data_IF_967580670327
#
_entry.id   IF_967580670327
#
_cell.length_a   1.000
_cell.length_b   1.000
_cell.length_c   1.000
_cell.angle_alpha   90.00
_cell.angle_beta   90.00
_cell.angle_gamma   90.00
#
_symmetry.space_group_name_H-M   'P 1'
#
loop_
_entity.id
_entity.type
_entity.pdbx_description
1 polymer ?
#
# COMPACT_ATOMS: atom_id res chain seq x y z
N UNK A 1 -40.76 46.03 -36.10
CA UNK A 1 -40.92 46.05 -37.21
C UNK A 1 -39.13 46.37 -38.17
N UNK A 2 -38.84 45.88 -38.37
CA UNK A 2 -37.58 46.65 -39.19
C UNK A 2 -36.20 45.61 -38.72
N UNK A 3 -35.63 44.47 -39.82
CA UNK A 3 -34.63 44.07 -39.39
C UNK A 3 -33.38 44.61 -39.80
N UNK A 4 -32.02 44.23 -39.55
CA UNK A 4 -31.22 43.39 -40.99
C UNK A 4 -29.70 44.57 -40.84
N UNK A 5 -28.76 44.07 -40.43
CA UNK A 5 -27.08 43.37 -41.09
C UNK A 5 -26.07 45.43 -41.18
N UNK A 6 -25.09 44.97 -40.50
CA UNK A 6 -23.87 45.44 -41.52
C UNK A 6 -22.84 45.88 -40.31
N UNK A 7 -21.73 45.01 -40.24
CA UNK A 7 -20.78 45.38 -40.03
C UNK A 7 -19.47 44.72 -39.42
N UNK A 8 -18.52 44.73 -40.63
CA UNK A 8 -17.21 43.48 -40.91
C UNK A 8 -16.08 44.22 -40.08
N UNK A 9 -15.47 43.43 -39.38
CA UNK A 9 -13.70 43.04 -38.98
C UNK A 9 -12.72 44.29 -39.17
N UNK A 10 -12.47 44.62 -37.64
CA UNK A 10 -10.63 44.37 -37.60
C UNK A 10 -10.20 43.82 -35.95
N UNK A 11 -9.38 42.79 -36.44
CA UNK A 11 -8.07 42.64 -36.11
C UNK A 11 -7.68 43.41 -34.69
N UNK A 12 -6.94 41.89 -33.94
CA UNK A 12 -5.69 42.55 -33.26
C UNK A 12 -5.81 41.57 -31.81
N UNK A 13 -4.87 40.49 -31.45
CA UNK A 13 -4.70 40.46 -30.20
C UNK A 13 -4.32 38.83 -29.82
N UNK A 14 -2.88 38.55 -30.36
CA UNK A 14 -2.33 37.58 -30.10
C UNK A 14 -2.62 37.21 -28.21
N UNK A 15 -2.87 36.29 -27.90
CA UNK A 15 -2.61 35.31 -26.64
C UNK A 15 -2.19 34.43 -26.38
N UNK A 16 -1.05 33.59 -26.57
CA UNK A 16 -0.62 32.69 -27.20
C UNK A 16 -1.33 31.86 -25.43
N UNK A 17 -2.36 30.84 -25.41
CA UNK A 17 -2.60 29.87 -24.43
C UNK A 17 -1.70 28.63 -24.87
N UNK A 18 -0.32 28.75 -24.18
CA UNK A 18 0.17 27.13 -23.65
C UNK A 18 -0.61 26.22 -23.03
N UNK A 19 -1.38 26.07 -23.32
CA UNK A 19 -2.27 25.09 -22.68
C UNK A 19 -1.82 23.28 -23.12
N UNK A 20 -0.82 22.85 -22.33
CA UNK A 20 -0.39 21.99 -22.53
C UNK A 20 -1.14 20.77 -22.91
N UNK A 21 -1.90 20.25 -23.69
CA UNK A 21 -3.28 19.13 -23.37
C UNK A 21 -2.80 18.21 -23.03
N UNK A 22 -3.37 18.10 -21.54
CA UNK A 22 -2.91 16.25 -21.34
C UNK A 22 -3.58 15.40 -22.02
N UNK A 23 -3.16 14.95 -22.82
CA UNK A 23 -3.61 13.54 -23.72
C UNK A 23 -4.05 12.74 -22.63
N UNK A 24 -5.23 12.63 -22.26
CA UNK A 24 -6.09 11.69 -21.83
C UNK A 24 -5.37 10.52 -23.00
N UNK A 25 -4.47 9.61 -22.19
CA UNK A 25 -4.31 8.04 -22.57
C UNK A 25 -5.85 7.52 -22.61
N UNK A 26 -5.44 7.01 -23.90
CA UNK A 26 -7.78 6.63 -24.04
C UNK A 26 -7.34 5.03 -22.97
N UNK A 27 -8.09 5.07 -22.00
CA UNK A 27 -8.54 4.07 -21.10
C UNK A 27 -8.64 2.45 -22.10
N UNK A 28 -7.06 2.51 -21.88
CA UNK A 28 -7.13 0.81 -22.37
C UNK A 28 -8.24 -0.51 -21.15
N UNK A 29 -8.82 -0.62 -21.63
CA UNK A 29 -10.00 -1.76 -21.09
C UNK A 29 -9.26 -2.70 -20.59
N UNK A 30 -8.24 -2.52 -19.66
CA UNK A 30 -7.58 -2.95 -18.41
C UNK A 30 -8.45 -3.11 -17.07
N UNK A 31 -8.64 -4.64 -16.88
CA UNK A 31 -10.17 -4.99 -15.82
C UNK A 31 -9.43 -4.35 -14.29
N UNK A 32 -9.70 -3.79 -13.39
CA UNK A 32 -9.34 -3.75 -12.33
C UNK A 32 -8.51 -4.76 -11.57
N UNK A 33 -7.22 -4.76 -11.59
CA UNK A 33 -5.98 -6.13 -11.55
C UNK A 33 -5.75 -5.89 -9.72
N UNK A 34 -7.02 -6.59 -9.12
CA UNK A 34 -6.78 -7.16 -7.79
C UNK A 34 -5.80 -7.95 -7.55
N UNK A 35 -5.23 -8.39 -6.36
CA UNK A 35 -4.90 -9.83 -5.60
C UNK A 35 -6.17 -10.22 -5.34
N UNK A 36 -6.18 -11.40 -5.69
CA UNK A 36 -7.11 -12.10 -4.41
C UNK A 36 -7.05 -13.61 -4.32
N UNK A 37 -7.34 -14.35 -3.39
CA UNK A 37 -7.20 -15.62 -3.18
C UNK A 37 -7.94 -16.31 -4.30
N UNK A 38 -7.67 -17.39 -4.59
CA UNK A 38 -9.52 -18.29 -5.04
C UNK A 38 -10.08 -19.11 -3.95
N UNK A 39 -11.45 -19.31 -4.22
CA UNK A 39 -11.97 -19.81 -3.31
C UNK A 39 -12.16 -20.77 -2.22
N UNK A 40 -10.73 -21.25 -2.31
CA UNK A 40 -10.72 -22.49 -1.87
C UNK A 40 -9.37 -22.78 -1.17
N UNK A 41 -8.74 -21.93 -1.05
CA UNK A 41 -7.48 -22.62 -0.70
C UNK A 41 -5.91 -21.04 0.05
N UNK A 42 -7.31 -20.44 1.30
CA UNK A 42 -6.31 -19.17 1.75
C UNK A 42 -5.27 -19.52 1.98
N UNK A 43 -5.08 -20.46 2.96
CA UNK A 43 -3.78 -21.09 3.30
C UNK A 43 -2.12 -21.12 2.22
N UNK A 44 -2.74 -21.64 1.10
CA UNK A 44 -1.67 -21.98 -0.04
C UNK A 44 -1.34 -20.80 -0.98
N UNK A 45 -2.33 -19.85 -0.98
CA UNK A 45 -2.15 -18.69 -1.38
C UNK A 45 -1.56 -17.60 -0.76
N UNK A 46 -1.68 -17.55 1.06
CA UNK A 46 -1.02 -16.52 1.83
C UNK A 46 0.40 -16.68 1.88
N UNK A 47 0.76 -18.27 1.34
CA UNK A 47 2.12 -19.22 1.92
C UNK A 47 2.74 -18.55 0.61
N UNK A 48 2.40 -18.77 -0.70
CA UNK A 48 2.80 -17.83 -2.12
C UNK A 48 2.83 -17.10 -2.02
N UNK A 49 1.98 -16.01 -1.79
CA UNK A 49 2.33 -14.40 -1.36
C UNK A 49 3.14 -14.07 -0.56
N UNK A 50 3.66 -14.95 0.61
CA UNK A 50 4.71 -14.48 1.81
C UNK A 50 6.05 -14.95 1.19
N UNK A 51 6.24 -16.47 0.72
CA UNK A 51 7.11 -16.61 -0.11
C UNK A 51 7.66 -15.81 -1.28
N UNK A 52 6.61 -15.15 -2.25
CA UNK A 52 7.59 -14.38 -3.57
C UNK A 52 7.83 -13.52 -2.90
N UNK A 53 7.17 -12.48 -1.77
CA UNK A 53 7.98 -11.51 -0.86
C UNK A 53 9.38 -11.75 -0.67
N UNK A 54 9.49 -12.77 0.28
CA UNK A 54 11.02 -13.20 0.76
C UNK A 54 11.81 -13.52 -0.12
N UNK A 55 11.63 -14.26 -1.40
CA UNK A 55 11.98 -14.77 -2.91
C UNK A 55 13.01 -12.81 -3.53
N UNK A 56 11.63 -12.18 -3.37
CA UNK A 56 12.23 -10.67 -3.90
C UNK A 56 13.14 -10.17 -2.92
N UNK A 57 13.24 -10.49 -1.67
CA UNK A 57 14.38 -9.43 -1.01
C UNK A 57 15.89 -9.83 -1.43
N UNK A 58 16.64 -8.66 -1.66
CA UNK A 58 18.23 -8.90 -2.21
C UNK A 58 19.02 -9.36 -0.81
N UNK A 59 20.55 -9.85 -1.78
CA UNK A 59 20.89 -10.37 -1.08
C UNK A 59 21.71 -9.93 0.82
N UNK A 60 21.32 -8.71 1.08
CA UNK A 60 21.50 -8.05 2.10
C UNK A 60 20.54 -8.85 3.33
N UNK A 61 19.85 -9.70 2.77
CA UNK A 61 18.30 -10.05 4.06
C UNK A 61 18.98 -11.51 3.88
N UNK A 62 19.60 -11.94 2.94
CA UNK A 62 20.16 -13.64 2.86
C UNK A 62 20.20 -14.33 4.40
N UNK A 63 20.77 -13.79 5.59
CA UNK A 63 20.47 -14.42 6.56
C UNK A 63 19.20 -14.59 7.73
N UNK A 64 18.05 -13.92 6.81
CA UNK A 64 17.10 -14.22 7.46
C UNK A 64 15.98 -15.36 6.68
N UNK A 65 16.72 -15.47 5.51
CA UNK A 65 15.36 -15.76 4.32
C UNK A 65 14.81 -16.95 4.58
N UNK A 66 15.80 -18.33 4.98
CA UNK A 66 15.43 -19.44 6.07
C UNK A 66 14.64 -19.61 6.99
N UNK A 67 14.63 -18.95 7.75
CA UNK A 67 14.04 -18.37 9.34
C UNK A 67 12.35 -17.35 9.34
N UNK A 68 12.63 -16.96 7.42
CA UNK A 68 11.25 -15.76 7.39
C UNK A 68 10.28 -17.17 6.82
N UNK A 69 10.76 -18.23 5.85
CA UNK A 69 10.08 -18.97 5.43
C UNK A 69 9.27 -20.46 6.18
N UNK A 70 10.46 -20.80 7.58
CA UNK A 70 9.87 -21.60 8.34
C UNK A 70 8.74 -20.64 9.13
N UNK A 71 9.05 -19.56 9.99
CA UNK A 71 8.15 -18.57 10.57
C UNK A 71 6.91 -18.43 9.37
N UNK A 72 6.41 -18.43 8.27
CA UNK A 72 5.44 -18.24 7.44
C UNK A 72 4.79 -20.14 7.54
N UNK A 73 5.84 -20.88 7.07
CA UNK A 73 5.11 -22.54 6.77
C UNK A 73 4.98 -23.08 8.15
N UNK A 74 5.00 -22.41 9.63
CA UNK A 74 4.79 -22.83 10.72
C UNK A 74 3.35 -22.30 11.09
N UNK A 75 2.69 -21.20 10.59
CA UNK A 75 2.24 -20.45 10.33
C UNK A 75 0.64 -21.25 10.82
N UNK A 76 -0.64 -21.31 11.85
CA UNK A 76 -1.64 -21.46 11.99
C UNK A 76 -2.34 -20.36 11.40
N UNK A 77 -3.52 -20.56 10.86
CA UNK A 77 -4.37 -19.45 9.78
C UNK A 77 -5.34 -20.10 9.73
N UNK A 78 -7.00 -19.61 9.82
CA UNK A 78 -7.94 -19.85 9.43
C UNK A 78 -7.82 -19.97 8.23
N UNK A 79 -8.49 -21.32 7.86
CA UNK A 79 -8.54 -22.17 6.67
C UNK A 79 -9.34 -21.51 5.40
N UNK A 80 -10.50 -20.65 6.03
CA UNK A 80 -11.17 -19.67 4.60
C UNK A 80 -11.95 -18.32 5.75
N UNK A 81 -11.00 -17.52 5.86
CA UNK A 81 -11.05 -16.56 6.54
C UNK A 81 -11.87 -15.49 5.42
N UNK A 82 -13.13 -14.45 6.42
CA UNK A 82 -14.00 -13.29 4.96
C UNK A 82 -12.98 -12.63 4.46
N UNK A 83 -13.36 -12.56 3.32
CA UNK A 83 -12.97 -11.75 2.38
C UNK A 83 -13.11 -10.30 2.35
N UNK A 84 -11.69 -9.22 2.20
CA UNK A 84 -12.47 -8.24 2.43
C UNK A 84 -11.26 -7.01 1.24
N UNK A 85 -11.91 -5.79 0.59
CA UNK A 85 -11.25 -5.42 -0.25
C UNK A 85 -10.57 -4.43 0.83
N UNK A 86 -9.60 -4.18 -0.04
CA UNK A 86 -8.41 -3.08 0.78
C UNK A 86 -7.38 -2.06 0.10
N UNK A 87 -6.63 -1.07 0.29
CA UNK A 87 -5.95 -0.77 -0.54
C UNK A 87 -4.71 -1.05 -0.06
N UNK A 88 -3.70 -1.44 -0.63
CA UNK A 88 -2.39 -2.35 -0.19
C UNK A 88 -1.48 -1.82 0.42
N UNK A 89 -1.63 -0.38 -0.14
CA UNK A 89 -0.52 0.53 0.44
C UNK A 89 -1.02 2.03 1.14
N UNK A 90 -2.31 1.41 1.96
CA UNK A 90 -2.81 2.40 2.77
C UNK A 90 -1.85 3.44 3.81
N UNK A 91 -1.26 4.44 3.39
CA UNK A 91 0.19 5.11 3.97
C UNK A 91 -0.70 6.16 4.48
N UNK A 92 -0.10 7.29 5.56
CA UNK A 92 -0.23 8.52 5.33
C UNK A 92 0.24 9.28 3.49
N UNK A 93 1.11 8.51 3.24
CA UNK A 93 1.61 9.69 1.42
C UNK A 93 0.43 9.50 0.68
N UNK A 94 -0.58 8.87 0.48
CA UNK A 94 -1.82 8.15 0.03
C UNK A 94 -2.76 8.94 0.42
N UNK A 95 -2.83 10.05 1.56
CA UNK A 95 -4.42 10.62 2.22
C UNK A 95 -3.89 11.76 1.86
N UNK A 96 -5.64 12.41 1.10
CA UNK A 96 -5.62 13.82 1.38
C UNK A 96 -6.51 14.38 2.39
N UNK A 97 -6.00 15.36 3.24
CA UNK A 97 -6.77 15.76 4.19
C UNK A 97 -6.73 17.31 4.25
N UNK A 98 -7.96 17.32 5.26
CA UNK A 98 -7.98 18.65 4.77
C UNK A 98 -9.40 18.88 6.12
N UNK A 99 -9.29 20.12 7.15
CA UNK A 99 -9.84 20.71 8.08
C UNK A 99 -9.60 19.54 8.76
N UNK A 100 -8.26 18.68 9.24
CA UNK A 100 -7.78 17.70 9.99
C UNK A 100 -8.74 16.25 9.52
N UNK A 101 -9.58 15.88 8.81
CA UNK A 101 -10.35 14.97 8.21
C UNK A 101 -9.40 14.44 6.69
N UNK A 102 -9.36 12.92 6.74
CA UNK A 102 -8.89 12.26 5.36
C UNK A 102 -10.28 12.46 4.57
N UNK A 103 -10.13 13.21 3.57
CA UNK A 103 -10.93 13.41 2.79
C UNK A 103 -10.97 12.39 0.98
N UNK A 104 -9.68 12.12 0.85
CA UNK A 104 -9.58 10.76 -0.04
C UNK A 104 -8.38 10.16 0.38
N UNK A 105 -8.60 8.65 0.03
CA UNK A 105 -7.58 7.74 0.29
C UNK A 105 -7.17 7.11 -1.24
N UNK A 106 -5.98 7.75 -1.96
CA UNK A 106 -5.15 7.87 -3.54
C UNK A 106 -4.54 6.13 -3.42
N UNK A 107 -4.26 5.82 -4.65
CA UNK A 107 -3.40 4.69 -4.75
C UNK A 107 -4.12 2.90 -4.67
N UNK A 108 -4.73 2.87 -5.38
CA UNK A 108 -5.23 1.94 -5.31
C UNK A 108 -4.89 0.83 -6.65
N UNK A 109 -3.54 1.44 -7.07
CA UNK A 109 -3.16 0.27 -8.27
C UNK A 109 -2.42 -0.78 -8.31
N UNK A 110 -2.84 -1.92 -6.99
CA UNK A 110 -2.73 -2.92 -6.80
C UNK A 110 -3.55 -3.23 -5.09
N UNK A 111 -5.13 -3.16 -5.47
CA UNK A 111 -5.87 -3.40 -4.12
C UNK A 111 -6.06 -5.10 -4.18
N UNK A 112 -6.08 -5.18 -2.52
CA UNK A 112 -6.48 -6.48 -2.21
C UNK A 112 -7.27 -7.06 -1.89
N UNK A 113 -8.11 -8.30 -2.21
CA UNK A 113 -9.18 -9.10 -1.27
C UNK A 113 -8.76 -10.43 -0.31
N UNK A 114 -9.03 -10.20 0.50
CA UNK A 114 -7.72 -10.71 1.45
C UNK A 114 -8.41 -10.65 3.05
N UNK A 115 -8.23 -11.81 3.68
CA UNK A 115 -8.27 -11.92 5.32
C UNK A 115 -7.91 -10.34 5.89
N UNK A 116 -9.05 -9.90 6.75
CA UNK A 116 -8.84 -8.17 7.25
C UNK A 116 -7.54 -7.87 8.15
N UNK A 117 -7.14 -9.45 8.71
CA UNK A 117 -5.75 -9.50 9.80
C UNK A 117 -4.59 -9.10 8.72
N UNK A 118 -4.78 -9.43 7.95
CA UNK A 118 -3.54 -9.03 6.58
C UNK A 118 -3.67 -7.43 6.29
N UNK A 119 -4.84 -6.84 6.25
CA UNK A 119 -4.59 -5.30 5.74
C UNK A 119 -4.13 -4.52 6.85
N UNK A 120 -4.54 -4.89 8.38
CA UNK A 120 -4.15 -4.67 9.85
C UNK A 120 -2.47 -4.38 9.81
N UNK A 121 -1.74 -5.99 9.61
CA UNK A 121 -0.79 -6.57 9.86
C UNK A 121 0.18 -5.22 8.48
N UNK A 122 -0.56 -4.71 7.77
CA UNK A 122 0.05 -3.87 6.70
C UNK A 122 0.08 -2.64 6.70
N UNK A 123 -1.54 -2.33 7.45
CA UNK A 123 -1.29 -0.74 8.14
C UNK A 123 -0.74 -0.52 9.39
N UNK A 124 -0.49 -1.28 10.13
CA UNK A 124 0.06 -0.92 11.20
C UNK A 124 1.62 -0.94 10.76
N UNK A 125 1.95 -1.44 10.03
CA UNK A 125 3.95 -1.39 9.71
C UNK A 125 3.80 -0.10 8.52
N UNK A 126 2.93 0.36 8.12
CA UNK A 126 3.35 1.60 6.80
C UNK A 126 2.41 2.89 7.58
N UNK A 127 1.64 2.84 9.21
CA UNK A 127 1.50 4.21 9.55
C UNK A 127 2.28 4.48 11.01
N UNK A 128 2.48 2.98 11.94
CA UNK A 128 3.18 3.13 13.20
C UNK A 128 4.72 2.89 12.78
N UNK A 129 5.36 1.83 11.61
CA UNK A 129 6.46 1.87 12.09
C UNK A 129 7.30 2.59 11.10
N UNK A 130 6.60 2.84 10.02
CA UNK A 130 7.58 3.44 8.84
C UNK A 130 7.98 4.75 8.91
N UNK A 131 7.03 5.56 9.26
CA UNK A 131 7.50 7.26 9.97
C UNK A 131 7.97 7.53 11.13
N UNK A 132 8.49 6.95 12.27
CA UNK A 132 8.29 7.43 13.70
C UNK A 132 8.92 6.27 14.50
N UNK A 133 9.88 6.45 15.52
CA UNK A 133 10.49 5.87 16.25
C UNK A 133 9.53 5.03 17.33
N UNK A 134 8.69 5.69 17.64
CA UNK A 134 7.63 5.11 18.39
C UNK A 134 5.84 4.85 17.94
N UNK A 135 5.70 4.15 17.05
CA UNK A 135 4.74 3.64 16.76
C UNK A 135 3.53 3.53 17.89
N UNK A 136 3.69 2.94 18.96
CA UNK A 136 2.67 2.90 19.75
C UNK A 136 1.56 3.48 20.13
N UNK A 137 1.78 5.24 20.10
CA UNK A 137 0.32 5.59 19.79
C UNK A 137 -0.42 5.44 18.79
N UNK A 138 0.18 5.86 17.45
CA UNK A 138 -0.03 5.30 16.25
C UNK A 138 -1.13 4.11 15.97
N UNK A 139 -0.70 3.28 16.11
CA UNK A 139 -0.79 1.92 16.86
C UNK A 139 -2.81 1.96 17.63
N UNK A 140 -2.45 2.17 18.58
CA UNK A 140 -3.62 2.63 19.42
C UNK A 140 -4.50 3.44 19.23
N UNK A 141 -4.21 4.57 17.95
CA UNK A 141 -5.49 5.45 17.53
C UNK A 141 -6.13 4.66 16.37
N UNK A 142 -5.22 3.83 15.42
CA UNK A 142 -5.71 3.20 14.11
C UNK A 142 -6.44 1.95 14.87
N UNK A 143 -6.34 0.73 16.09
CA UNK A 143 -6.73 0.20 16.52
C UNK A 143 -8.39 0.83 16.79
N UNK A 144 -8.46 1.61 18.04
CA UNK A 144 -9.58 2.47 18.35
C UNK A 144 -10.31 2.66 16.70
N UNK A 145 -9.71 3.47 16.06
CA UNK A 145 -10.57 3.96 14.99
C UNK A 145 -11.27 2.69 14.14
N UNK A 146 -10.47 2.04 14.45
CA UNK A 146 -11.09 0.31 13.70
C UNK A 146 -12.30 -0.54 14.25
N UNK A 147 -12.17 -0.76 15.95
CA UNK A 147 -12.89 -1.13 16.47
C UNK A 147 -14.08 -0.18 16.57
N UNK A 148 -13.93 1.71 16.74
CA UNK A 148 -15.36 2.31 16.86
C UNK A 148 -16.32 2.21 15.22
N UNK A 149 -15.82 1.29 14.20
CA UNK A 149 -16.99 0.80 13.18
C UNK A 149 -17.19 -0.69 13.06
N UNK A 150 -16.06 -1.94 13.43
CA UNK A 150 -16.14 -3.24 13.82
C UNK A 150 -15.40 -3.80 14.43
N UNK A 151 -15.28 -4.80 14.68
CA UNK A 151 -13.97 -5.83 15.81
C UNK A 151 -13.23 -5.70 15.17
N UNK A 152 -11.66 -6.11 15.55
CA UNK A 152 -10.39 -5.68 15.29
C UNK A 152 -10.08 -7.24 15.00
N UNK A 153 -9.77 -7.75 14.12
CA UNK A 153 -9.56 -8.66 13.35
C UNK A 153 -8.11 -10.07 14.39
N UNK A 154 -8.44 -10.88 14.16
CA UNK A 154 -6.73 -11.35 14.80
C UNK A 154 -5.81 -11.05 13.23
N UNK A 155 -4.86 -10.41 13.84
CA UNK A 155 -3.48 -10.65 13.39
C UNK A 155 -2.40 -11.68 13.48
N UNK A 156 -2.29 -12.57 12.92
CA UNK A 156 -0.93 -13.56 13.51
C UNK A 156 0.33 -12.81 12.81
N UNK A 157 1.28 -13.59 13.43
CA UNK A 157 2.57 -13.22 13.00
C UNK A 157 2.99 -13.28 11.79
N UNK A 158 2.75 -14.58 11.32
CA UNK A 158 2.96 -14.60 9.91
C UNK A 158 2.36 -13.46 8.84
N UNK A 159 1.00 -12.25 8.85
CA UNK A 159 0.40 -11.61 8.46
C UNK A 159 1.68 -10.44 8.66
N UNK A 160 2.15 -10.18 9.86
CA UNK A 160 2.99 -9.19 10.15
C UNK A 160 4.16 -9.47 9.14
N UNK A 161 4.51 -10.72 9.35
CA UNK A 161 5.93 -10.52 8.44
C UNK A 161 6.08 -10.54 6.99
N UNK A 162 4.51 -10.99 6.41
CA UNK A 162 4.42 -10.49 5.06
C UNK A 162 4.57 -9.21 4.79
N UNK A 163 3.91 -8.59 5.36
CA UNK A 163 3.50 -6.95 5.47
C UNK A 163 4.44 -6.28 5.55
N UNK A 164 6.13 -6.68 6.09
CA UNK A 164 7.38 -6.28 5.97
C UNK A 164 7.92 -6.57 5.16
N UNK A 165 7.98 -7.89 4.70
CA UNK A 165 8.37 -8.29 3.76
C UNK A 165 8.09 -7.78 2.23
N UNK A 166 6.74 -7.63 2.51
CA UNK A 166 6.01 -6.70 0.93
C UNK A 166 5.58 -5.21 1.05
N UNK A 167 6.92 -4.91 2.13
CA UNK A 167 6.81 -3.19 2.26
C UNK A 167 8.61 -3.30 1.84
N UNK A 168 9.49 -4.11 2.05
CA UNK A 168 10.90 -3.67 1.99
C UNK A 168 11.31 -3.55 0.70
N UNK A 169 10.52 -3.62 -0.44
CA UNK A 169 11.37 -3.67 -1.91
C UNK A 169 9.71 -3.42 -2.88
N UNK A 170 10.59 -2.44 -3.46
CA UNK A 170 9.48 -2.29 -4.41
C UNK A 170 9.43 -2.52 -6.13
N UNK A 171 8.58 -2.30 -6.77
CA UNK A 171 8.48 -2.69 -7.97
C UNK A 171 9.75 -2.71 -8.79
N UNK A 172 10.60 -2.37 -8.52
CA UNK A 172 11.79 -2.15 -9.47
C UNK A 172 13.17 -3.35 -8.63
N UNK A 173 13.14 -3.75 -7.51
CA UNK A 173 13.38 -4.35 -6.67
C UNK A 173 14.22 -4.19 -5.93
N UNK A 174 14.33 -2.81 -5.93
CA UNK A 174 14.93 -1.73 -4.78
C UNK A 174 14.33 -1.51 -3.12
N UNK A 175 15.06 -1.51 -2.63
CA UNK A 175 14.98 -1.38 -0.96
C UNK A 175 14.11 -0.48 -0.88
N UNK A 176 13.25 -0.32 -0.33
CA UNK A 176 12.41 0.90 -0.53
C UNK A 176 13.03 1.85 0.84
N UNK A 177 12.48 3.07 0.84
CA UNK A 177 13.04 4.41 1.64
C UNK A 177 12.12 4.17 3.34
N UNK A 178 12.35 3.95 4.04
CA UNK A 178 11.34 4.25 5.28
C UNK A 178 11.86 5.30 5.85
N UNK A 179 10.62 6.13 6.61
CA UNK A 179 11.01 7.64 7.66
C UNK A 179 10.52 8.40 6.77
N UNK A 180 10.58 9.85 7.61
CA UNK A 180 10.47 11.29 6.92
C UNK A 180 11.58 11.85 8.20
N UNK A 181 13.04 12.21 7.67
CA UNK A 181 13.65 12.35 6.53
C UNK A 181 13.72 11.05 6.05
N UNK A 182 13.60 10.48 4.67
CA UNK A 182 13.81 9.25 4.46
C UNK A 182 14.94 8.67 4.39
N UNK A 183 15.45 7.12 4.63
CA UNK A 183 16.31 6.35 4.98
C UNK A 183 16.71 5.42 3.43
N UNK A 184 17.96 6.15 2.83
CA UNK A 184 18.44 5.32 1.96
C UNK A 184 20.00 4.49 2.24
N UNK A 185 20.10 3.55 1.37
CA UNK A 185 21.12 2.50 1.53
C UNK A 185 21.03 1.38 2.89
N UNK A 186 22.11 1.35 3.33
CA UNK A 186 22.38 0.63 4.70
C UNK A 186 21.57 0.76 5.55
N UNK A 187 20.99 2.11 5.83
CA UNK A 187 19.82 2.53 6.68
C UNK A 187 18.69 2.38 6.18
N UNK A 188 18.23 2.08 5.23
CA UNK A 188 16.93 1.33 4.87
C UNK A 188 17.24 -0.16 5.28
N UNK A 189 17.86 -1.06 4.67
CA UNK A 189 18.24 -2.66 5.07
C UNK A 189 18.22 -2.54 6.39
N UNK A 190 18.81 -1.81 7.18
CA UNK A 190 19.11 -1.89 8.23
C UNK A 190 17.51 -2.11 9.23
N UNK A 191 16.72 -0.18 8.85
CA UNK A 191 15.47 -0.87 9.49
C UNK A 191 14.19 -1.70 9.12
N UNK A 192 14.63 -2.39 7.88
CA UNK A 192 13.70 -3.92 7.29
C UNK A 192 14.31 -4.62 8.06
N UNK A 193 15.84 -5.02 8.39
CA UNK A 193 15.86 -6.25 8.85
C UNK A 193 15.64 -6.22 10.54
N UNK A 194 15.21 -5.04 11.32
CA UNK A 194 15.43 -4.86 12.49
C UNK A 194 13.90 -5.46 12.57
N UNK A 195 12.91 -4.84 11.69
CA UNK A 195 11.17 -5.20 11.72
C UNK A 195 11.39 -6.95 11.46
N UNK A 196 11.86 -7.39 10.36
CA UNK A 196 11.99 -8.56 10.40
C UNK A 196 12.16 -9.72 11.07
N UNK A 197 13.54 -9.45 11.83
CA UNK A 197 13.76 -9.97 13.17
C UNK A 197 13.18 -9.88 14.19
N UNK A 198 12.33 -8.51 14.47
CA UNK A 198 11.82 -8.50 15.89
C UNK A 198 10.53 -9.68 16.01
N UNK A 199 10.12 -10.12 14.56
CA UNK A 199 9.13 -11.07 13.82
C UNK A 199 9.20 -12.74 14.20
N UNK A 200 10.41 -13.22 14.26
CA UNK A 200 11.43 -14.17 14.01
C UNK A 200 11.19 -14.72 15.64
#
# INVERSE_FOLDING_TARGET
MGPARGGQRADGGDAAAGGAAFESETATDKGFDAASADDSDWETWFAAYAREGIAALPPAFDGLRERLEEAVAAASLPANPPSHLYPWDFRPGNALVADGRVTAVLDWGQPMAAAPGLAVAKVEHLVADWYVEDGAPLRRAFRAGYESVRPLPAVPRAYRVAAVVRSSVDSAGEVTRPGYPERTGTAAVDFHRARLDALL
#
